data_IF_208348014034
#
_entry.id   IF_208348014034
#
_cell.length_a   1.000
_cell.length_b   1.000
_cell.length_c   1.000
_cell.angle_alpha   90.00
_cell.angle_beta   90.00
_cell.angle_gamma   90.00
#
_symmetry.space_group_name_H-M   'P 1'
#
loop_
_entity.id
_entity.type
_entity.pdbx_description
1 polymer ?
#
# COMPACT_ATOMS: atom_id res chain seq x y z
N UNK A 1 18.64 -11.79 10.19
CA UNK A 1 16.77 -11.43 10.10
C UNK A 1 16.88 -10.32 11.32
N UNK A 2 17.07 -8.98 10.89
CA UNK A 2 16.20 -8.07 11.56
C UNK A 2 14.96 -8.52 12.34
N UNK A 3 14.40 -8.32 13.66
CA UNK A 3 12.80 -8.08 13.78
C UNK A 3 12.67 -7.67 13.68
N UNK A 4 11.20 -7.50 12.84
CA UNK A 4 9.91 -6.37 12.05
C UNK A 4 9.58 -5.76 13.75
N UNK A 5 9.55 -4.62 13.41
CA UNK A 5 9.25 -3.37 14.20
C UNK A 5 7.53 -3.79 15.02
N UNK A 6 7.05 -3.62 16.12
CA UNK A 6 5.93 -3.76 16.86
C UNK A 6 4.63 -2.73 15.87
N UNK A 7 5.45 -1.53 15.66
CA UNK A 7 4.53 -0.92 15.60
C UNK A 7 4.63 0.09 14.15
N UNK A 8 4.21 0.44 12.89
CA UNK A 8 4.87 1.10 11.64
C UNK A 8 3.45 2.03 11.57
N UNK A 9 4.00 3.25 11.07
CA UNK A 9 3.43 3.84 9.95
C UNK A 9 3.04 4.01 8.59
N UNK A 10 2.46 3.79 7.67
CA UNK A 10 3.12 4.13 6.11
C UNK A 10 1.85 4.48 5.48
N UNK A 11 2.31 5.56 4.60
CA UNK A 11 1.11 5.90 3.44
C UNK A 11 1.26 4.82 1.73
N UNK A 12 0.24 4.92 1.52
CA UNK A 12 0.00 3.98 0.34
C UNK A 12 -0.88 4.47 -0.82
N UNK A 13 -0.60 4.58 -2.26
CA UNK A 13 -1.10 4.26 -3.27
C UNK A 13 -1.69 3.36 -3.61
N UNK A 14 -3.13 3.14 -3.62
CA UNK A 14 -3.68 1.84 -4.26
C UNK A 14 -4.18 2.01 -5.95
N UNK A 15 -3.41 1.05 -6.91
CA UNK A 15 -3.81 1.16 -8.11
C UNK A 15 -4.81 -0.32 -8.31
N UNK A 16 -5.82 0.70 -8.87
CA UNK A 16 -6.81 -0.82 -9.25
C UNK A 16 -7.39 -0.63 -10.07
N UNK A 17 -8.10 -1.79 -10.73
CA UNK A 17 -8.68 -2.27 -12.43
C UNK A 17 -10.37 -2.26 -12.28
N UNK A 18 -10.66 -2.22 -13.21
CA UNK A 18 -11.58 -2.86 -13.68
C UNK A 18 -12.78 -3.80 -12.65
N UNK A 19 -13.66 -3.70 -11.96
CA UNK A 19 -14.16 -4.61 -10.88
C UNK A 19 -13.00 -5.34 -9.89
N UNK A 20 -11.99 -4.58 -9.29
CA UNK A 20 -11.34 -4.58 -8.30
C UNK A 20 -11.51 -4.03 -7.07
N UNK A 21 -12.10 -3.20 -7.35
CA UNK A 21 -12.46 -2.47 -6.06
C UNK A 21 -14.15 -2.47 -5.75
N UNK A 22 -14.68 -2.31 -4.90
CA UNK A 22 -16.10 -2.65 -4.44
C UNK A 22 -16.29 -1.14 -4.23
N UNK A 23 -17.57 -1.28 -5.10
CA UNK A 23 -18.26 0.31 -4.74
C UNK A 23 -17.69 1.52 -6.08
N UNK A 24 -16.42 0.92 -6.82
CA UNK A 24 -15.84 2.10 -7.30
C UNK A 24 -15.84 1.64 -9.11
N UNK A 25 -16.11 1.97 -10.05
CA UNK A 25 -16.34 1.42 -11.15
C UNK A 25 -15.00 2.66 -12.32
N UNK A 26 -13.97 1.46 -12.26
CA UNK A 26 -12.80 1.90 -13.03
C UNK A 26 -13.23 1.64 -14.16
N UNK A 27 -12.32 2.16 -15.34
CA UNK A 27 -12.06 1.78 -16.95
C UNK A 27 -10.91 1.50 -17.56
N UNK A 28 -9.93 0.84 -16.55
CA UNK A 28 -8.65 0.48 -16.69
C UNK A 28 -8.92 -1.09 -16.45
N UNK A 29 -8.01 -1.40 -17.95
CA UNK A 29 -8.11 -3.37 -17.77
C UNK A 29 -6.85 -3.20 -16.26
N UNK A 30 -6.49 -4.50 -16.27
CA UNK A 30 -5.91 -5.64 -15.31
C UNK A 30 -4.49 -4.70 -15.70
N UNK A 31 -4.19 -4.68 -16.77
CA UNK A 31 -2.69 -4.72 -17.51
C UNK A 31 -2.24 -3.19 -17.57
N UNK A 32 -3.47 -2.59 -17.91
CA UNK A 32 -3.38 -0.36 -17.44
C UNK A 32 -2.64 -0.51 -16.48
N UNK A 33 -3.81 -0.93 -15.29
CA UNK A 33 -3.31 -0.41 -13.65
C UNK A 33 -1.93 -1.37 -13.63
N UNK A 34 -1.30 -2.64 -14.08
CA UNK A 34 -0.25 -3.14 -13.89
C UNK A 34 1.24 -1.74 -14.39
N UNK A 35 0.58 -1.52 -15.30
CA UNK A 35 1.91 -0.39 -15.86
C UNK A 35 1.82 0.63 -15.59
N UNK A 36 1.14 1.00 -14.73
CA UNK A 36 0.45 2.36 -14.10
C UNK A 36 1.32 2.88 -12.72
N UNK A 37 0.86 1.24 -11.98
CA UNK A 37 1.74 1.23 -10.73
C UNK A 37 3.00 0.76 -11.11
N UNK A 38 3.44 0.49 -11.97
CA UNK A 38 5.05 0.12 -11.89
C UNK A 38 5.82 1.71 -12.59
N UNK A 39 4.67 2.25 -13.26
CA UNK A 39 5.61 3.66 -13.84
C UNK A 39 5.53 4.45 -12.32
N UNK A 40 4.51 4.50 -11.44
CA UNK A 40 4.45 5.23 -10.11
C UNK A 40 5.31 4.62 -9.07
N UNK A 41 5.69 3.88 -9.18
CA UNK A 41 6.31 2.59 -8.06
C UNK A 41 8.11 3.65 -8.64
N UNK A 42 8.08 3.52 -9.75
CA UNK A 42 9.42 4.12 -10.18
C UNK A 42 9.92 5.23 -10.20
N UNK A 43 9.21 6.58 -10.13
CA UNK A 43 8.99 8.13 -10.00
C UNK A 43 8.92 7.96 -8.50
N UNK A 44 8.44 7.09 -7.56
CA UNK A 44 8.04 7.63 -6.04
C UNK A 44 10.00 7.13 -5.99
N UNK A 45 10.32 6.08 -6.18
CA UNK A 45 11.67 5.14 -6.08
C UNK A 45 13.18 5.96 -5.91
N UNK A 46 12.91 7.20 -7.79
CA UNK A 46 13.48 8.53 -8.01
C UNK A 46 13.40 9.30 -7.23
N UNK A 47 12.57 9.39 -6.15
CA UNK A 47 12.03 10.75 -5.01
C UNK A 47 11.22 11.96 -5.44
N UNK A 48 10.11 11.79 -6.26
CA UNK A 48 9.11 12.09 -6.52
C UNK A 48 8.06 12.33 -5.36
N UNK A 49 7.57 13.76 -4.96
CA UNK A 49 6.66 13.29 -3.81
C UNK A 49 6.15 12.68 -3.60
N UNK A 50 5.84 11.64 -2.91
CA UNK A 50 4.97 10.89 -2.31
C UNK A 50 3.49 11.33 -2.19
N UNK A 51 3.33 12.44 -1.26
CA UNK A 51 2.17 12.78 -0.81
C UNK A 51 1.00 13.32 -2.10
N UNK A 52 1.98 14.26 -3.32
CA UNK A 52 1.36 14.25 -4.42
C UNK A 52 0.96 13.16 -5.42
N UNK A 53 1.61 11.98 -5.31
CA UNK A 53 1.32 11.10 -5.67
C UNK A 53 0.47 10.22 -5.37
N UNK A 54 0.27 10.01 -4.41
CA UNK A 54 -0.81 9.69 -3.36
C UNK A 54 -2.19 10.70 -3.84
N UNK A 55 -2.11 11.75 -4.05
CA UNK A 55 -3.37 12.47 -4.21
C UNK A 55 -3.75 12.37 -6.01
N UNK A 56 -2.90 12.19 -6.79
CA UNK A 56 -2.74 12.26 -8.07
C UNK A 56 -3.63 10.76 -8.38
N UNK A 57 -3.06 9.55 -7.94
CA UNK A 57 -2.78 8.12 -8.20
C UNK A 57 -3.95 7.56 -7.78
N UNK A 58 -3.94 7.59 -6.00
CA UNK A 58 -4.71 6.68 -5.44
C UNK A 58 -6.22 6.56 -5.78
N UNK A 59 -6.86 5.00 -5.86
CA UNK A 59 -8.04 4.91 -5.59
C UNK A 59 -8.45 4.66 -4.16
N UNK A 60 -7.35 4.64 -3.15
CA UNK A 60 -8.01 4.47 -1.93
C UNK A 60 -8.09 6.51 -1.30
N UNK A 61 -8.76 6.49 -0.11
CA UNK A 61 -8.90 7.45 0.26
C UNK A 61 -8.09 8.77 0.72
N UNK A 62 -7.43 9.57 0.42
CA UNK A 62 -6.60 10.78 0.68
C UNK A 62 -6.75 10.64 2.53
N UNK A 63 -5.63 10.85 3.73
CA UNK A 63 -4.55 10.93 2.97
C UNK A 63 -3.60 9.32 2.96
N UNK A 64 -4.74 7.92 2.66
CA UNK A 64 -4.08 6.94 2.64
C UNK A 64 -2.83 6.48 3.37
N UNK A 65 -2.73 7.12 5.05
CA UNK A 65 -2.00 6.89 5.79
C UNK A 65 -2.26 5.75 7.21
N UNK A 66 -1.94 4.82 6.95
CA UNK A 66 -2.61 3.82 7.99
C UNK A 66 -1.42 3.21 9.35
N UNK A 67 -1.28 3.61 10.21
CA UNK A 67 -0.97 2.93 11.69
C UNK A 67 -1.31 1.16 11.45
N UNK A 68 -0.34 0.81 11.56
CA UNK A 68 -0.02 -0.84 11.68
C UNK A 68 0.41 -1.31 13.42
N UNK A 69 -0.12 -2.03 13.70
CA UNK A 69 0.41 -3.15 14.73
C UNK A 69 1.18 -4.23 13.82
N UNK A 70 1.77 -5.16 14.14
CA UNK A 70 2.68 -6.17 14.22
C UNK A 70 1.50 -7.42 14.41
N UNK A 71 1.72 -8.63 13.65
CA UNK A 71 1.20 -9.83 14.17
C UNK A 71 1.37 -9.80 15.70
N UNK A 72 0.06 -10.53 16.76
CA UNK A 72 0.35 -10.40 18.10
C UNK A 72 0.50 -9.69 18.67
N UNK A 73 0.32 -8.13 18.05
CA UNK A 73 0.67 -7.14 19.28
C UNK A 73 -0.55 -6.41 19.26
N UNK A 74 -0.81 -6.20 20.43
CA UNK A 74 -1.90 -5.15 20.98
C UNK A 74 -2.07 -3.77 19.95
N UNK A 75 -2.95 -3.34 18.85
CA UNK A 75 -3.65 -2.14 18.50
C UNK A 75 -3.76 -0.88 19.49
N UNK A 76 -3.25 0.11 19.07
CA UNK A 76 -3.47 1.53 20.05
C UNK A 76 -4.19 1.50 19.15
N UNK A 77 -4.98 3.32 19.43
CA UNK A 77 -6.54 4.02 19.00
C UNK A 77 -6.26 4.22 17.88
N UNK A 78 -6.51 3.87 16.60
CA UNK A 78 -6.66 4.65 15.12
C UNK A 78 -5.53 3.43 14.99
N UNK A 79 -5.15 2.51 15.25
CA UNK A 79 -4.56 1.72 14.62
C UNK A 79 -4.99 0.00 14.11
N UNK A 80 -4.24 -0.48 13.27
CA UNK A 80 -4.87 -1.67 12.61
C UNK A 80 -4.05 -3.10 12.74
N UNK A 81 -4.29 -3.70 13.46
CA UNK A 81 -3.97 -5.64 13.23
C UNK A 81 -3.37 -5.29 11.72
N UNK A 82 -2.07 -5.91 11.27
CA UNK A 82 -1.44 -6.17 9.76
C UNK A 82 -2.39 -7.26 9.49
N UNK A 83 -2.87 -8.20 10.15
CA UNK A 83 -3.72 -9.43 9.35
C UNK A 83 -5.26 -9.35 8.96
N UNK A 84 -5.46 -7.55 9.60
CA UNK A 84 -6.93 -7.60 9.12
C UNK A 84 -6.67 -6.73 7.75
N UNK A 85 -5.60 -6.15 7.32
CA UNK A 85 -4.90 -5.42 5.76
C UNK A 85 -5.10 -6.88 4.85
N UNK A 86 -5.02 -6.62 3.67
CA UNK A 86 -4.77 -7.84 2.63
C UNK A 86 -3.65 -8.27 2.64
N UNK A 87 -3.10 -9.13 2.87
CA UNK A 87 -1.99 -10.28 3.09
C UNK A 87 -0.59 -9.73 2.65
N UNK A 88 -0.72 -9.37 1.53
CA UNK A 88 0.62 -8.87 0.58
C UNK A 88 0.98 -7.08 1.39
N UNK A 89 -0.30 -6.38 1.93
CA UNK A 89 -0.09 -5.25 1.70
C UNK A 89 0.80 -5.30 3.63
N UNK A 90 0.13 -5.83 4.31
CA UNK A 90 0.93 -6.24 5.39
C UNK A 90 2.27 -6.76 5.36
N UNK A 91 2.98 -7.73 4.72
CA UNK A 91 3.54 -8.27 4.28
C UNK A 91 5.25 -7.31 4.25
N UNK A 92 4.85 -6.35 3.04
CA UNK A 92 5.16 -5.50 2.24
C UNK A 92 6.14 -4.71 3.26
N UNK A 93 4.77 -3.85 3.92
CA UNK A 93 4.89 -2.67 4.97
C UNK A 93 5.61 -3.28 6.24
N UNK A 94 6.09 -4.15 6.77
CA UNK A 94 6.77 -4.56 7.56
C UNK A 94 8.03 -5.00 7.53
N UNK A 95 8.47 -4.71 6.18
CA UNK A 95 9.90 -5.04 5.47
C UNK A 95 10.43 -4.19 5.21
N UNK A 96 9.75 -2.61 5.04
CA UNK A 96 10.21 -2.03 4.62
C UNK A 96 11.04 -1.23 6.21
N UNK A 97 12.26 -0.56 5.38
CA UNK A 97 12.83 0.42 6.53
C UNK A 97 12.38 1.94 6.19
N UNK A 98 12.35 3.08 7.48
CA UNK A 98 12.14 4.10 7.39
C UNK A 98 12.44 4.75 6.31
N UNK A 99 11.26 5.26 5.54
CA UNK A 99 11.55 6.19 4.19
C UNK A 99 11.63 5.25 3.00
N UNK A 100 11.45 3.89 3.27
CA UNK A 100 11.80 2.82 2.14
C UNK A 100 10.27 2.99 1.42
N UNK A 101 10.74 2.31 0.20
CA UNK A 101 9.25 2.37 -0.42
C UNK A 101 9.04 0.83 -1.51
N UNK A 102 8.36 0.37 -0.93
CA UNK A 102 7.80 -1.45 -1.40
C UNK A 102 6.32 -1.14 -2.44
N UNK A 103 6.48 -2.31 -3.21
CA UNK A 103 5.38 -2.76 -3.97
C UNK A 103 4.50 -4.08 -3.58
N UNK A 104 3.54 -3.80 -3.06
CA UNK A 104 2.61 -5.26 -3.09
C UNK A 104 2.01 -5.41 -4.36
N UNK A 105 2.01 -6.14 -5.05
CA UNK A 105 1.68 -6.51 -6.44
C UNK A 105 -0.19 -7.36 -6.60
N UNK A 106 -0.62 -6.89 -7.22
CA UNK A 106 -2.24 -7.69 -7.30
C UNK A 106 -1.81 -9.42 -7.31
N UNK A 107 -2.55 -9.85 -6.42
CA UNK A 107 -2.78 -11.26 -6.20
C UNK A 107 -4.07 -11.29 -6.02
N UNK A 108 -4.82 -12.22 -6.16
CA UNK A 108 -6.63 -12.43 -6.37
C UNK A 108 -6.75 -12.85 -4.63
N UNK A 109 -5.78 -13.39 -3.53
CA UNK A 109 -6.12 -13.80 -2.46
C UNK A 109 -5.57 -12.52 -1.73
N UNK A 110 -4.23 -11.93 -1.80
CA UNK A 110 -3.01 -11.50 -0.76
C UNK A 110 -3.04 -10.07 -1.11
N UNK A 111 -3.80 -9.49 -2.62
CA UNK A 111 -3.90 -7.97 -2.95
C UNK A 111 -4.96 -7.98 -3.69
N UNK A 112 -6.39 -8.27 -3.46
CA UNK A 112 -7.22 -8.48 -4.20
C UNK A 112 -7.56 -7.12 -4.95
N UNK A 113 -6.87 -5.75 -4.30
CA UNK A 113 -7.82 -4.57 -4.83
C UNK A 113 -6.93 -4.15 -5.77
N UNK A 114 -5.70 -4.49 -6.42
CA UNK A 114 -4.76 -3.94 -7.02
C UNK A 114 -3.49 -4.07 -6.56
N UNK A 115 -2.95 -2.83 -7.18
CA UNK A 115 -1.38 -2.69 -6.68
C UNK A 115 -1.40 -1.61 -5.45
N UNK A 116 -0.42 -2.22 -4.30
CA UNK A 116 -0.12 -0.84 -3.25
C UNK A 116 0.73 -1.00 -3.35
N UNK A 117 1.11 0.41 -3.26
CA UNK A 117 2.79 0.87 -3.63
C UNK A 117 3.10 1.91 -2.27
N UNK A 118 3.79 1.50 -1.17
CA UNK A 118 3.98 1.25 0.13
C UNK A 118 5.49 2.71 0.44
N UNK A 119 4.87 2.78 1.23
CA UNK A 119 6.38 4.08 2.25
C UNK A 119 6.13 3.91 3.57
N UNK A 120 7.23 3.54 3.94
CA UNK A 120 6.96 3.38 5.44
C UNK A 120 7.76 4.86 5.80
N UNK A 121 6.42 5.69 6.66
CA UNK A 121 6.67 6.58 7.38
C UNK A 121 7.75 6.82 9.05
N UNK A 122 7.10 5.47 9.60
CA UNK A 122 8.11 5.38 10.97
C UNK A 122 8.14 4.12 11.32
#
# INVERSE_FOLDING_TARGET
MKPEADHIEVQHILIGFYGSLPGQSLNRPQSEAEALAKQVFEQAQQGADFDALVRQYSNDAYPGRYKLANAGVATTEGEYDRRMMVTGFGDVAFQLEVGEIGMAAYDPEKSKYGWHIIKRLQ
#
